data_IF_474058107544
#
_entry.id   IF_474058107544
#
_cell.length_a   1.000
_cell.length_b   1.000
_cell.length_c   1.000
_cell.angle_alpha   90.00
_cell.angle_beta   90.00
_cell.angle_gamma   90.00
#
_symmetry.space_group_name_H-M   'P 1'
#
loop_
_entity.id
_entity.type
_entity.pdbx_description
1 polymer ?
#
# COMPACT_ATOMS: atom_id res chain seq x y z
N UNK A 1 -1.84 55.10 70.51
CA UNK A 1 -1.66 53.45 70.24
C UNK A 1 -2.20 52.74 69.02
N UNK A 2 -1.16 52.29 68.46
CA UNK A 2 -1.44 51.64 67.27
C UNK A 2 -1.73 50.02 67.20
N UNK A 3 -2.88 49.38 66.75
CA UNK A 3 -3.11 47.95 66.79
C UNK A 3 -3.74 47.90 65.25
N UNK A 4 -3.04 47.32 64.37
CA UNK A 4 -3.08 46.97 63.15
C UNK A 4 -3.52 45.22 63.35
N UNK A 5 -4.74 45.12 63.24
CA UNK A 5 -5.29 43.85 62.76
C UNK A 5 -5.02 43.45 60.73
N UNK A 6 -4.41 42.50 61.06
CA UNK A 6 -3.65 42.39 59.61
C UNK A 6 -4.87 41.09 59.20
N UNK A 7 -5.92 41.77 58.04
CA UNK A 7 -6.75 41.44 57.26
C UNK A 7 -5.67 40.37 56.52
N UNK A 8 -5.51 38.81 56.58
CA UNK A 8 -5.64 38.08 55.45
C UNK A 8 -6.31 37.14 55.39
N UNK A 9 -6.25 36.46 54.40
CA UNK A 9 -7.65 35.23 54.10
C UNK A 9 -9.13 35.81 53.98
N UNK A 10 -8.95 35.98 52.50
CA UNK A 10 -9.60 35.16 51.97
C UNK A 10 -9.29 35.17 50.36
N UNK A 11 -7.83 34.90 49.59
CA UNK A 11 -7.44 35.05 48.83
C UNK A 11 -7.09 33.39 47.96
N UNK A 12 -7.07 32.19 48.88
CA UNK A 12 -6.81 30.80 48.73
C UNK A 12 -7.66 29.72 48.37
N UNK A 13 -9.53 30.14 48.37
CA UNK A 13 -10.42 29.82 48.19
C UNK A 13 -10.62 29.62 46.85
N UNK A 14 -10.28 30.56 45.96
CA UNK A 14 -11.09 30.72 44.82
C UNK A 14 -9.71 30.34 43.60
N UNK A 15 -9.11 29.67 44.03
CA UNK A 15 -8.02 29.02 43.63
C UNK A 15 -7.77 27.66 43.08
N UNK A 16 -8.53 26.84 43.69
CA UNK A 16 -9.43 25.48 44.05
C UNK A 16 -10.52 24.88 42.98
N UNK A 17 -10.95 25.90 42.18
CA UNK A 17 -12.20 25.75 41.73
C UNK A 17 -12.00 25.75 40.38
N UNK A 18 -11.16 26.01 39.52
CA UNK A 18 -10.98 26.28 38.08
C UNK A 18 -10.20 24.92 37.88
N UNK A 19 -10.14 23.45 38.07
CA UNK A 19 -8.77 22.58 37.92
C UNK A 19 -9.99 21.43 37.72
N UNK A 20 -10.99 21.37 37.48
CA UNK A 20 -11.83 19.97 36.85
C UNK A 20 -12.89 20.57 35.83
N UNK A 21 -11.76 21.12 34.81
CA UNK A 21 -12.58 20.52 33.40
C UNK A 21 -12.87 19.31 33.27
N UNK A 22 -14.21 19.10 32.66
CA UNK A 22 -14.94 17.81 32.59
C UNK A 22 -13.81 17.11 31.47
N UNK A 23 -12.95 15.89 31.46
CA UNK A 23 -12.29 15.41 30.41
C UNK A 23 -12.90 15.31 29.08
N UNK A 24 -13.14 16.59 28.06
CA UNK A 24 -13.29 16.10 26.91
C UNK A 24 -12.25 14.99 26.12
N UNK A 25 -11.37 14.52 26.62
CA UNK A 25 -10.71 13.45 26.14
C UNK A 25 -11.15 12.29 25.53
N UNK A 26 -12.16 11.24 26.27
CA UNK A 26 -13.34 10.56 25.36
C UNK A 26 -13.78 10.87 24.31
N UNK A 27 -14.67 11.90 24.35
CA UNK A 27 -15.98 12.45 23.76
C UNK A 27 -15.05 12.76 22.48
N UNK A 28 -13.87 14.02 22.16
CA UNK A 28 -13.12 14.28 21.39
C UNK A 28 -12.05 13.31 20.33
N UNK A 29 -11.66 11.48 21.16
CA UNK A 29 -11.02 10.94 20.70
C UNK A 29 -11.91 10.28 19.53
N UNK A 30 -13.52 9.89 20.20
CA UNK A 30 -13.69 9.27 19.23
C UNK A 30 -14.97 9.91 18.09
N UNK A 31 -14.83 11.36 18.37
CA UNK A 31 -14.81 11.98 17.34
C UNK A 31 -13.63 12.55 16.29
N UNK A 32 -12.26 11.95 16.51
CA UNK A 32 -11.26 12.47 15.62
C UNK A 32 -11.24 11.41 14.66
N UNK A 33 -11.87 10.40 14.56
CA UNK A 33 -11.37 9.00 13.86
C UNK A 33 -13.07 9.00 12.66
N UNK A 34 -13.07 9.19 11.80
CA UNK A 34 -14.04 8.75 10.70
C UNK A 34 -14.12 7.49 10.53
N UNK A 35 -14.88 6.64 10.73
CA UNK A 35 -15.06 5.20 9.48
C UNK A 35 -14.60 5.32 8.21
N UNK A 36 -13.88 4.28 7.61
CA UNK A 36 -13.98 4.57 5.76
C UNK A 36 -15.60 4.19 5.83
N UNK A 37 -16.02 4.69 4.56
CA UNK A 37 -16.71 3.67 4.23
C UNK A 37 -17.02 2.72 3.48
N UNK A 38 -18.12 1.76 3.48
CA UNK A 38 -18.54 0.57 2.90
C UNK A 38 -17.82 0.45 1.81
N UNK A 39 -17.17 -0.86 1.77
CA UNK A 39 -16.26 -1.20 0.13
C UNK A 39 -17.15 -0.84 -0.92
N UNK A 40 -16.77 -0.19 -2.06
CA UNK A 40 -17.00 0.09 -3.18
C UNK A 40 -16.67 -0.65 -4.50
N UNK A 41 -17.77 -1.92 -4.58
CA UNK A 41 -17.27 -2.70 -5.61
C UNK A 41 -18.11 -2.34 -7.10
N UNK A 42 -17.48 -2.55 -8.30
CA UNK A 42 -17.34 -2.14 -9.49
C UNK A 42 -18.22 -3.47 -9.98
N UNK A 43 -19.65 -3.89 -9.84
CA UNK A 43 -20.14 -5.15 -10.89
C UNK A 43 -20.52 -4.76 -12.13
N UNK A 44 -20.15 -3.69 -12.37
CA UNK A 44 -20.98 -3.38 -14.13
C UNK A 44 -19.51 -2.84 -14.87
N UNK A 45 -18.41 -3.28 -13.87
CA UNK A 45 -17.35 -2.47 -14.80
C UNK A 45 -16.63 -3.76 -15.75
N UNK A 46 -15.62 -3.24 -16.83
CA UNK A 46 -15.66 -4.45 -18.22
C UNK A 46 -14.61 -4.95 -17.27
N UNK A 47 -13.60 -4.38 -15.88
CA UNK A 47 -12.34 -5.03 -15.48
C UNK A 47 -12.71 -6.38 -14.65
N UNK A 48 -11.67 -7.52 -14.49
CA UNK A 48 -12.13 -8.20 -13.35
C UNK A 48 -10.88 -8.53 -12.46
N UNK A 49 -11.19 -8.34 -11.28
CA UNK A 49 -9.83 -9.27 -10.32
C UNK A 49 -9.55 -10.93 -11.14
N UNK A 50 -8.46 -11.56 -10.88
CA UNK A 50 -7.76 -12.39 -11.23
C UNK A 50 -8.82 -13.72 -11.36
N UNK A 51 -9.66 -14.27 -10.32
CA UNK A 51 -10.70 -14.84 -10.13
C UNK A 51 -11.85 -14.86 -11.06
N UNK A 52 -12.21 -13.57 -11.52
CA UNK A 52 -13.45 -12.55 -12.35
C UNK A 52 -14.16 -12.21 -11.74
N UNK A 53 -14.22 -12.28 -10.80
CA UNK A 53 -14.99 -11.14 -9.45
C UNK A 53 -14.51 -9.79 -9.66
N UNK A 54 -15.83 -8.70 -9.38
CA UNK A 54 -15.52 -7.46 -9.97
C UNK A 54 -14.24 -6.73 -8.93
N UNK A 55 -13.64 -5.49 -9.52
CA UNK A 55 -12.82 -5.04 -8.98
C UNK A 55 -13.49 -3.64 -7.57
N UNK A 56 -12.77 -3.22 -6.88
CA UNK A 56 -13.25 -2.42 -5.71
C UNK A 56 -12.13 -1.46 -4.81
N UNK A 57 -12.85 -0.49 -4.26
CA UNK A 57 -11.79 0.33 -3.41
C UNK A 57 -13.03 0.75 -2.17
N UNK A 58 -12.11 1.09 -1.12
CA UNK A 58 -12.51 1.37 -0.02
C UNK A 58 -12.28 3.02 -0.14
N UNK A 59 -13.16 3.92 0.46
CA UNK A 59 -13.36 5.24 0.55
C UNK A 59 -13.51 5.86 1.78
N UNK A 60 -13.05 7.30 2.16
CA UNK A 60 -12.96 8.03 3.00
C UNK A 60 -13.25 9.13 2.52
N UNK A 61 -14.54 10.32 3.00
CA UNK A 61 -14.85 11.34 2.19
C UNK A 61 -13.93 12.50 3.34
N UNK A 62 -13.48 13.31 2.29
CA UNK A 62 -12.76 14.26 2.80
C UNK A 62 -13.63 15.53 3.87
N UNK A 63 -12.65 16.48 4.85
CA UNK A 63 -13.35 17.41 5.47
C UNK A 63 -13.05 18.90 4.96
N UNK A 64 -13.20 19.75 5.55
CA UNK A 64 -13.20 20.79 5.11
C UNK A 64 -12.38 21.70 3.90
N UNK A 65 -11.21 21.67 4.16
CA UNK A 65 -10.69 22.15 3.08
C UNK A 65 -9.94 21.38 2.05
N UNK A 66 -10.39 19.97 2.27
CA UNK A 66 -9.88 18.74 2.03
C UNK A 66 -10.88 18.30 1.15
N UNK A 67 -12.07 18.59 1.35
CA UNK A 67 -13.41 18.25 0.50
C UNK A 67 -12.96 17.85 -0.92
N UNK A 68 -12.28 18.83 -1.90
CA UNK A 68 -12.10 19.14 -3.13
C UNK A 68 -10.08 18.61 -3.31
N UNK A 69 -9.41 17.90 -2.15
CA UNK A 69 -8.00 17.10 -2.60
C UNK A 69 -8.40 15.57 -2.04
N UNK A 70 -7.38 15.09 -3.37
CA UNK A 70 -7.78 13.85 -3.34
C UNK A 70 -6.28 12.68 -3.13
N UNK A 71 -6.70 11.65 -2.26
CA UNK A 71 -5.55 11.14 -2.53
C UNK A 71 -5.66 9.16 -2.36
N UNK A 72 -5.52 8.79 -3.78
CA UNK A 72 -5.67 7.60 -4.03
C UNK A 72 -4.21 6.86 -3.40
N UNK A 73 -4.38 5.53 -2.80
CA UNK A 73 -3.37 4.81 -3.01
C UNK A 73 -3.74 3.33 -3.57
N UNK A 74 -2.85 3.09 -4.16
CA UNK A 74 -2.06 1.55 -4.61
C UNK A 74 -1.68 0.60 -3.74
N UNK A 75 -1.96 -0.42 -2.95
CA UNK A 75 -1.42 -0.81 -1.43
C UNK A 75 -0.75 -2.12 -2.38
N UNK A 76 0.44 -2.39 -1.52
CA UNK A 76 1.09 -4.09 -1.66
C UNK A 76 0.40 -5.04 -2.14
N UNK A 77 0.92 -5.72 -2.43
CA UNK A 77 0.41 -7.23 -2.98
C UNK A 77 1.48 -8.14 -4.14
N UNK A 78 2.58 -7.91 -4.90
CA UNK A 78 3.70 -8.61 -5.53
C UNK A 78 3.10 -8.92 -6.30
N UNK A 79 3.55 -10.17 -7.10
CA UNK A 79 2.90 -10.42 -8.51
C UNK A 79 2.94 -12.14 -8.36
N UNK A 80 2.35 -13.04 -9.63
CA UNK A 80 2.82 -13.90 -9.69
C UNK A 80 2.77 -13.98 -10.77
N UNK A 81 3.84 -15.01 -11.25
CA UNK A 81 5.03 -15.26 -12.09
C UNK A 81 4.47 -16.76 -13.23
N UNK A 82 4.20 -17.51 -12.39
CA UNK A 82 3.54 -18.63 -13.09
C UNK A 82 2.13 -19.24 -13.17
N UNK A 83 2.03 -19.98 -14.29
CA UNK A 83 0.47 -20.25 -13.91
C UNK A 83 0.31 -20.94 -12.73
N UNK A 84 0.60 -21.79 -12.22
CA UNK A 84 0.48 -22.34 -10.91
C UNK A 84 0.28 -21.43 -9.64
N UNK A 85 0.67 -20.25 -9.69
CA UNK A 85 1.03 -19.07 -8.57
C UNK A 85 0.20 -18.37 -9.00
N UNK A 86 -0.82 -17.98 -10.25
CA UNK A 86 -1.74 -16.77 -10.67
C UNK A 86 -2.97 -17.73 -10.19
N UNK A 87 -3.46 -19.30 -10.32
CA UNK A 87 -4.21 -20.03 -10.29
C UNK A 87 -4.23 -19.63 -8.50
N UNK A 88 -3.24 -19.79 -8.26
CA UNK A 88 -3.46 -20.64 -6.62
C UNK A 88 -3.82 -18.79 -6.37
N UNK A 89 -3.13 -18.10 -6.11
CA UNK A 89 -3.71 -16.22 -6.29
C UNK A 89 -4.89 -15.99 -6.46
N UNK A 90 -5.38 -16.33 -7.67
CA UNK A 90 -6.80 -16.24 -7.66
C UNK A 90 -7.56 -16.59 -6.38
N UNK A 91 -7.38 -17.62 -6.19
CA UNK A 91 -8.49 -18.76 -4.72
C UNK A 91 -7.72 -17.23 -3.64
N UNK A 92 -7.00 -16.49 -3.40
CA UNK A 92 -7.27 -15.11 -2.31
C UNK A 92 -7.29 -13.87 -1.86
N UNK A 93 -7.48 -13.30 -1.14
CA UNK A 93 -7.55 -11.89 -0.90
C UNK A 93 -7.29 -11.31 -2.08
N UNK A 94 -6.26 -11.48 -2.14
CA UNK A 94 -5.02 -10.78 -3.11
C UNK A 94 -5.53 -11.17 -4.98
N UNK A 95 -6.23 -12.01 -5.08
CA UNK A 95 -6.89 -12.29 -6.36
C UNK A 95 -8.45 -11.91 -6.62
N UNK A 96 -9.10 -12.56 -5.52
CA UNK A 96 -10.94 -12.56 -5.63
C UNK A 96 -11.41 -11.17 -4.73
N UNK A 97 -12.47 -10.48 -4.80
CA UNK A 97 -13.10 -9.28 -4.39
C UNK A 97 -13.86 -10.33 -2.82
N UNK A 98 -14.12 -11.62 -3.15
CA UNK A 98 -14.79 -12.82 -2.01
C UNK A 98 -14.25 -12.42 -0.49
N UNK A 99 -13.16 -12.04 -0.59
CA UNK A 99 -12.56 -12.16 0.73
C UNK A 99 -12.16 -11.06 1.50
N UNK A 100 -12.84 -9.83 0.79
CA UNK A 100 -12.88 -8.57 1.76
C UNK A 100 -13.98 -7.89 2.03
N UNK A 101 -13.46 -7.72 3.41
CA UNK A 101 -14.77 -7.24 4.24
C UNK A 101 -15.29 -6.09 3.50
N UNK A 102 -17.29 -6.23 3.84
CA UNK A 102 -17.30 -5.21 3.50
C UNK A 102 -17.47 -3.67 4.36
N UNK A 103 -16.96 -3.76 5.35
CA UNK A 103 -16.59 -2.23 6.29
C UNK A 103 -15.10 -2.93 6.76
N UNK A 104 -14.34 -1.89 6.80
CA UNK A 104 -13.12 -2.29 7.41
C UNK A 104 -13.32 -1.98 9.00
N UNK A 105 -13.04 -3.36 9.96
CA UNK A 105 -12.82 -2.80 11.58
C UNK A 105 -12.61 -1.70 12.13
N UNK A 106 -13.76 -0.99 12.71
CA UNK A 106 -12.84 -0.39 13.74
C UNK A 106 -12.48 -1.48 14.76
N UNK A 107 -11.51 -0.55 15.85
CA UNK A 107 -11.09 -1.22 16.79
C UNK A 107 -12.23 -1.60 17.71
N UNK A 108 -13.15 -2.51 18.49
CA UNK A 108 -13.63 -2.24 19.30
C UNK A 108 -12.72 -2.87 20.74
N UNK A 109 -12.74 -1.96 21.89
CA UNK A 109 -11.57 -2.46 22.90
C UNK A 109 -13.02 -2.08 24.10
N UNK A 110 -13.69 -3.16 24.69
CA UNK A 110 -14.22 -3.08 26.17
C UNK A 110 -15.79 -2.57 25.75
N UNK A 111 -16.05 -2.95 24.53
CA UNK A 111 -17.86 -2.76 24.09
C UNK A 111 -17.80 -0.94 23.77
N UNK A 112 -16.63 -0.25 23.93
CA UNK A 112 -16.71 1.02 23.17
C UNK A 112 -15.53 0.85 21.94
N UNK A 113 -16.39 2.18 20.95
CA UNK A 113 -15.72 1.63 19.17
C UNK A 113 -14.37 2.83 19.44
N UNK A 114 -13.46 1.86 19.01
CA UNK A 114 -12.13 2.56 19.23
C UNK A 114 -11.42 2.89 17.93
N UNK A 115 -11.95 4.23 17.14
CA UNK A 115 -11.80 3.91 15.36
C UNK A 115 -9.94 3.99 15.07
N UNK A 116 -9.01 3.18 15.43
CA UNK A 116 -7.99 3.13 14.62
C UNK A 116 -8.08 2.42 13.47
N UNK A 117 -8.58 2.59 12.06
CA UNK A 117 -8.63 1.60 11.20
C UNK A 117 -6.79 1.17 11.09
N UNK A 118 -5.57 1.59 11.59
CA UNK A 118 -4.26 0.87 11.67
C UNK A 118 -3.85 0.20 12.33
N UNK A 119 -4.91 -0.18 13.29
CA UNK A 119 -4.41 -1.60 14.10
C UNK A 119 -4.97 -2.35 13.31
N UNK A 120 -5.85 -2.77 12.70
CA UNK A 120 -6.49 -3.91 12.23
C UNK A 120 -5.73 -3.50 10.99
N UNK A 121 -5.27 -2.39 10.23
CA UNK A 121 -5.02 -2.68 8.95
C UNK A 121 -3.01 -1.76 9.16
N UNK A 122 -2.10 -2.30 9.28
CA UNK A 122 -1.19 -1.27 9.37
C UNK A 122 -1.13 -0.03 8.20
N UNK A 123 -1.51 -0.32 6.79
CA UNK A 123 -1.41 0.30 5.77
C UNK A 123 -2.01 1.66 5.95
N UNK A 124 -3.08 1.59 7.01
CA UNK A 124 -4.21 2.82 6.82
C UNK A 124 -3.97 3.82 7.67
N UNK A 125 -2.23 3.30 8.63
CA UNK A 125 -1.24 4.66 9.66
C UNK A 125 -0.90 5.35 8.44
N UNK A 126 -0.05 6.38 9.09
CA UNK A 126 1.19 6.84 8.54
C UNK A 126 0.48 8.02 7.41
N UNK A 127 0.73 7.84 6.25
CA UNK A 127 0.18 9.15 5.41
C UNK A 127 -1.34 8.38 4.90
N UNK A 128 -1.86 7.79 5.29
CA UNK A 128 -2.72 7.09 4.97
C UNK A 128 -3.67 7.10 6.52
N UNK A 129 -3.04 7.96 6.99
CA UNK A 129 -3.76 8.53 8.50
C UNK A 129 -4.85 9.48 8.58
N UNK A 130 -5.88 9.72 9.59
CA UNK A 130 -6.92 10.23 9.38
C UNK A 130 -5.96 11.56 10.21
N UNK A 131 -5.37 11.15 11.67
CA UNK A 131 -5.01 11.82 12.79
C UNK A 131 -4.15 12.98 11.67
N UNK A 132 -4.10 13.95 12.42
CA UNK A 132 -3.40 15.47 11.64
C UNK A 132 -2.09 15.26 12.50
N UNK A 133 -2.14 14.44 13.77
CA UNK A 133 -0.57 14.43 14.50
C UNK A 133 0.58 13.19 13.87
N UNK A 134 -0.60 12.14 13.21
CA UNK A 134 0.07 11.41 12.38
C UNK A 134 0.43 11.82 10.94
N UNK A 135 -0.43 12.55 10.42
CA UNK A 135 -0.86 12.62 8.87
C UNK A 135 -1.29 14.29 8.57
N UNK A 136 -0.08 14.91 9.27
CA UNK A 136 -0.50 16.88 8.73
C UNK A 136 -0.54 16.79 7.64
N UNK A 137 -0.53 16.05 6.69
CA UNK A 137 -0.41 16.46 5.16
C UNK A 137 -1.86 16.48 4.63
N UNK A 138 -2.42 15.00 4.79
CA UNK A 138 -3.06 14.83 4.22
C UNK A 138 -4.32 14.40 5.18
N UNK A 139 -4.66 14.35 6.27
CA UNK A 139 -5.34 13.51 6.88
C UNK A 139 -6.78 14.16 6.78
N UNK A 140 -7.39 15.53 6.46
CA UNK A 140 -8.54 15.74 5.96
C UNK A 140 -9.07 16.00 4.72
N UNK A 141 -8.30 15.07 3.46
CA UNK A 141 -8.69 14.93 2.07
C UNK A 141 -9.10 13.58 1.75
N UNK A 142 -10.03 13.86 0.49
CA UNK A 142 -10.45 12.45 0.65
C UNK A 142 -9.44 10.95 0.17
N UNK A 143 -9.94 10.18 1.11
CA UNK A 143 -8.79 8.63 0.69
C UNK A 143 -9.48 7.72 0.36
N UNK A 144 -9.20 7.10 -1.07
CA UNK A 144 -9.54 5.67 -1.56
C UNK A 144 -8.28 5.33 -1.43
N UNK A 145 -8.45 3.78 -0.87
CA UNK A 145 -7.72 2.71 -0.97
C UNK A 145 -8.07 1.57 -1.76
N UNK A 146 -7.21 1.58 -3.06
CA UNK A 146 -7.95 0.27 -3.50
C UNK A 146 -7.23 -1.10 -2.76
N UNK A 147 -8.28 -1.93 -3.79
CA UNK A 147 -7.86 -3.35 -3.26
C UNK A 147 -7.11 -3.89 -4.18
N UNK A 148 -6.09 -4.68 -4.28
CA UNK A 148 -5.06 -5.17 -5.28
C UNK A 148 -6.06 -6.68 -5.48
N UNK A 149 -5.70 -6.70 -6.94
CA UNK A 149 -6.40 -8.27 -6.95
C UNK A 149 -5.90 -8.78 -8.49
N UNK A 150 -5.23 -8.22 -9.36
CA UNK A 150 -4.29 -8.21 -10.58
C UNK A 150 -3.15 -9.16 -10.60
N UNK A 151 -2.55 -9.03 -9.77
CA UNK A 151 -1.38 -10.24 -9.33
C UNK A 151 -0.08 -9.79 -10.73
N UNK A 152 -0.09 -8.33 -11.32
CA UNK A 152 0.53 -7.98 -12.08
C UNK A 152 0.67 -6.19 -11.94
N UNK A 153 0.92 -5.66 -10.69
CA UNK A 153 1.30 -4.27 -10.22
C UNK A 153 0.14 -3.52 -11.26
N UNK A 154 -1.03 -3.72 -11.46
CA UNK A 154 -1.74 -2.75 -12.63
C UNK A 154 -1.61 -2.98 -13.66
N UNK A 155 -0.24 -3.08 -14.00
CA UNK A 155 0.35 -3.63 -15.40
C UNK A 155 -0.37 -4.05 -16.59
N UNK A 156 -1.12 -5.17 -16.34
CA UNK A 156 -1.14 -5.96 -17.77
C UNK A 156 -2.63 -5.64 -18.33
N UNK A 157 -3.03 -5.99 -19.83
CA UNK A 157 -3.79 -5.77 -20.21
C UNK A 157 -4.48 -7.12 -21.11
N UNK A 158 -3.79 -8.04 -20.69
CA UNK A 158 -4.28 -9.49 -21.38
C UNK A 158 -5.38 -9.80 -21.40
N UNK A 159 -6.44 -9.75 -20.47
CA UNK A 159 -7.73 -10.25 -20.58
C UNK A 159 -7.74 -11.60 -20.04
N UNK A 160 -8.69 -12.30 -20.50
CA UNK A 160 -8.70 -13.72 -19.85
C UNK A 160 -7.60 -14.61 -20.47
N UNK A 161 -7.09 -15.22 -19.15
CA UNK A 161 -5.96 -16.10 -20.03
C UNK A 161 -6.32 -17.41 -19.69
N UNK A 162 -6.27 -18.65 -20.57
CA UNK A 162 -6.45 -20.09 -20.06
C UNK A 162 -5.11 -19.90 -19.46
N UNK A 163 -4.92 -20.65 -18.72
CA UNK A 163 -3.82 -21.26 -18.13
C UNK A 163 -3.32 -22.79 -18.21
N UNK A 164 -4.10 -23.67 -18.65
CA UNK A 164 -4.24 -25.11 -18.30
C UNK A 164 -4.99 -25.08 -17.49
N UNK A 165 -5.17 -27.15 -17.94
CA UNK A 165 -6.01 -28.10 -16.71
C UNK A 165 -7.50 -27.39 -16.67
N UNK A 166 -7.78 -26.43 -17.27
CA UNK A 166 -9.32 -26.09 -17.45
C UNK A 166 -8.88 -24.71 -16.29
N UNK A 167 -7.92 -24.50 -15.72
CA UNK A 167 -8.16 -23.17 -15.12
C UNK A 167 -7.71 -21.26 -15.66
N UNK A 168 -9.08 -20.46 -15.80
CA UNK A 168 -8.94 -19.52 -16.62
C UNK A 168 -8.32 -17.97 -15.62
N UNK A 169 -7.81 -17.44 -15.29
CA UNK A 169 -7.58 -16.18 -15.12
C UNK A 169 -7.83 -14.94 -15.88
N UNK A 170 -7.94 -13.83 -14.47
CA UNK A 170 -8.24 -12.72 -15.82
C UNK A 170 -7.18 -11.70 -15.39
N UNK A 171 -6.03 -11.33 -16.20
CA UNK A 171 -5.08 -10.54 -16.19
C UNK A 171 -5.65 -8.96 -16.48
N UNK A 172 -6.41 -8.57 -15.66
CA UNK A 172 -6.99 -7.07 -16.45
C UNK A 172 -6.70 -5.87 -15.33
N UNK A 173 -5.47 -5.80 -14.93
CA UNK A 173 -4.76 -4.94 -13.90
C UNK A 173 -4.77 -3.54 -14.40
N UNK A 174 -4.42 -3.22 -15.72
CA UNK A 174 -4.66 -1.82 -15.78
C UNK A 174 -5.97 -1.38 -16.27
N UNK A 175 -6.76 -1.93 -16.88
CA UNK A 175 -8.17 -1.88 -17.00
C UNK A 175 -8.90 -2.10 -15.12
N UNK A 176 -8.46 -2.71 -14.84
CA UNK A 176 -8.97 -2.65 -13.00
C UNK A 176 -8.96 -0.77 -12.88
N UNK A 177 -7.20 -0.26 -13.04
CA UNK A 177 -7.09 0.83 -12.57
C UNK A 177 -7.91 1.76 -13.51
N UNK A 178 -7.72 1.62 -14.30
CA UNK A 178 -8.48 2.74 -15.62
C UNK A 178 -10.07 2.98 -14.83
N UNK A 179 -10.72 1.64 -14.70
CA UNK A 179 -12.27 1.81 -14.27
C UNK A 179 -12.41 2.27 -12.87
N UNK A 180 -11.34 2.13 -11.73
CA UNK A 180 -11.52 2.76 -10.59
C UNK A 180 -11.75 3.99 -10.51
N UNK A 181 -10.48 4.83 -11.64
CA UNK A 181 -10.20 5.92 -11.33
C UNK A 181 -11.70 6.86 -12.04
N UNK A 182 -11.96 5.85 -13.26
CA UNK A 182 -13.66 6.47 -13.91
C UNK A 182 -14.31 6.73 -12.96
N UNK A 183 -14.79 5.72 -12.21
CA UNK A 183 -15.86 5.86 -11.53
C UNK A 183 -15.58 6.86 -10.08
N UNK A 184 -14.54 6.91 -9.66
CA UNK A 184 -13.89 7.88 -8.94
C UNK A 184 -14.53 9.46 -9.35
N UNK A 185 -14.01 9.61 -10.49
CA UNK A 185 -14.43 10.79 -11.71
C UNK A 185 -15.62 11.01 -11.60
N UNK A 186 -16.50 10.42 -11.77
CA UNK A 186 -17.74 9.97 -12.91
C UNK A 186 -18.83 10.10 -11.49
N UNK A 187 -18.27 9.46 -10.79
CA UNK A 187 -19.57 8.86 -9.61
C UNK A 187 -18.83 9.34 -8.15
N UNK A 188 -17.97 9.55 -7.87
CA UNK A 188 -17.94 10.14 -6.77
C UNK A 188 -17.32 11.53 -6.20
N UNK A 189 -17.56 12.15 -7.43
CA UNK A 189 -17.19 13.70 -7.79
C UNK A 189 -15.21 14.01 -7.43
N UNK A 190 -14.87 13.11 -7.80
CA UNK A 190 -13.09 13.10 -8.11
C UNK A 190 -12.61 14.42 -9.42
N UNK A 191 -13.85 14.16 -10.20
CA UNK A 191 -13.50 15.39 -11.38
C UNK A 191 -13.60 16.74 -10.90
N UNK A 192 -14.39 17.15 -10.29
CA UNK A 192 -13.77 18.27 -9.60
C UNK A 192 -12.97 18.75 -8.91
N UNK A 193 -11.75 17.58 -8.39
CA UNK A 193 -10.97 17.71 -8.03
C UNK A 193 -9.82 19.07 -7.87
N UNK A 194 -8.91 19.56 -7.16
CA UNK A 194 -8.20 20.60 -7.01
C UNK A 194 -6.89 19.87 -7.24
N UNK A 195 -6.78 19.16 -6.38
CA UNK A 195 -5.38 18.14 -5.87
C UNK A 195 -5.91 16.95 -5.96
N UNK A 196 -4.65 16.25 -6.62
CA UNK A 196 -4.57 14.52 -6.76
C UNK A 196 -3.09 13.80 -6.39
N UNK A 197 -3.20 13.60 -5.39
CA UNK A 197 -2.22 12.21 -5.00
C UNK A 197 -2.20 10.53 -5.26
N UNK A 198 -1.68 10.63 -6.22
CA UNK A 198 -1.80 9.09 -6.29
C UNK A 198 -0.57 8.62 -5.28
N UNK A 199 -0.71 7.79 -4.49
CA UNK A 199 0.90 6.97 -3.83
C UNK A 199 -0.04 5.16 -3.61
N UNK A 200 1.78 4.82 -3.57
CA UNK A 200 1.45 3.25 -3.64
C UNK A 200 2.98 3.13 -2.92
N UNK A 201 2.71 1.45 -2.31
CA UNK A 201 4.28 0.76 -2.06
C UNK A 201 3.77 -0.19 -2.61
N UNK A 202 4.90 -0.86 -2.36
CA UNK A 202 5.95 -2.17 -2.74
C UNK A 202 5.31 -2.44 -4.50
N UNK A 203 4.71 -3.40 -5.24
CA UNK A 203 3.81 -2.98 -6.40
C UNK A 203 3.07 -2.54 -6.61
N UNK A 204 2.06 -1.91 -5.81
CA UNK A 204 1.41 -0.81 -6.07
C UNK A 204 1.74 0.91 -6.35
N UNK A 205 3.27 0.95 -5.30
CA UNK A 205 4.30 1.73 -5.90
C UNK A 205 5.58 1.58 -7.37
N UNK A 206 5.61 0.05 -8.21
CA UNK A 206 5.47 0.86 -9.11
C UNK A 206 4.32 0.50 -10.15
N UNK A 207 3.31 0.50 -9.80
CA UNK A 207 2.18 0.61 -10.87
C UNK A 207 1.66 2.48 -10.67
N UNK A 208 1.90 3.17 -9.77
CA UNK A 208 2.12 4.09 -10.03
C UNK A 208 3.66 4.99 -11.00
N UNK A 209 4.64 4.56 -10.48
CA UNK A 209 5.69 4.51 -11.52
C UNK A 209 5.07 4.32 -13.08
N UNK A 210 4.14 3.52 -13.27
CA UNK A 210 4.44 2.79 -14.64
C UNK A 210 2.87 3.83 -15.16
N UNK A 211 2.07 4.05 -14.31
CA UNK A 211 0.91 5.22 -14.68
C UNK A 211 0.76 6.78 -14.28
N UNK A 212 1.81 7.06 -13.67
CA UNK A 212 1.90 8.31 -12.89
C UNK A 212 1.17 9.55 -14.05
N UNK A 213 2.26 9.57 -15.40
CA UNK A 213 1.44 10.63 -16.49
C UNK A 213 0.23 9.97 -17.22
N UNK A 214 -0.26 8.84 -17.35
CA UNK A 214 -1.48 8.48 -17.97
C UNK A 214 -2.70 9.14 -16.95
N UNK A 215 -2.12 8.50 -15.54
CA UNK A 215 -3.40 8.82 -14.43
C UNK A 215 -3.41 10.74 -14.28
N UNK A 216 -2.08 11.50 -14.54
CA UNK A 216 -2.20 12.73 -14.28
C UNK A 216 -3.01 13.61 -15.47
N UNK A 217 -2.55 12.94 -16.77
CA UNK A 217 -3.25 13.62 -17.59
C UNK A 217 -4.89 13.23 -17.43
N UNK A 218 -5.25 12.09 -16.84
CA UNK A 218 -6.90 12.39 -16.54
C UNK A 218 -7.51 12.97 -15.58
N UNK A 219 -6.92 14.24 -15.11
CA UNK A 219 -6.94 15.20 -14.13
C UNK A 219 -6.01 16.32 -14.90
N UNK A 220 -6.55 17.02 -15.70
CA UNK A 220 -5.76 18.35 -16.31
C UNK A 220 -6.28 19.66 -15.78
N UNK A 221 -6.84 20.05 -14.34
CA UNK A 221 -7.28 20.91 -14.05
C UNK A 221 -7.11 20.84 -12.84
N UNK A 222 -6.67 19.64 -12.45
CA UNK A 222 -5.98 19.09 -10.85
C UNK A 222 -4.40 19.91 -10.62
N UNK A 223 -3.58 20.31 -9.44
CA UNK A 223 -2.67 19.78 -9.53
C UNK A 223 -2.13 18.33 -8.75
N UNK A 224 -1.70 17.23 -10.05
CA UNK A 224 -1.60 16.43 -9.56
C UNK A 224 -0.24 15.08 -9.33
N UNK A 225 -0.12 15.05 -8.65
CA UNK A 225 1.43 14.00 -7.89
C UNK A 225 1.26 12.73 -7.42
N UNK A 226 2.61 12.14 -8.13
CA UNK A 226 2.75 10.81 -7.68
C UNK A 226 3.45 10.62 -6.96
N UNK A 227 3.56 9.48 -5.76
CA UNK A 227 4.36 9.12 -4.83
C UNK A 227 4.35 7.47 -4.88
N UNK A 228 5.85 6.95 -5.27
CA UNK A 228 5.91 5.78 -5.40
C UNK A 228 7.05 5.49 -4.12
N UNK A 229 6.49 4.28 -2.68
CA UNK A 229 7.12 3.94 -1.90
C UNK A 229 7.76 2.42 -1.92
N UNK A 230 9.09 2.53 -1.99
CA UNK A 230 9.29 0.77 -2.22
C UNK A 230 9.10 0.03 -3.84
N UNK A 231 8.91 0.98 -4.87
CA UNK A 231 8.37 0.69 -5.89
C UNK A 231 9.96 0.69 -7.10
N UNK A 232 11.18 1.40 -6.78
CA UNK A 232 11.90 1.15 -8.07
C UNK A 232 12.38 -0.21 -7.27
N UNK A 233 12.67 -1.02 -8.40
CA UNK A 233 13.34 -2.30 -8.53
C UNK A 233 14.58 -1.97 -9.40
N UNK A 234 15.86 -2.99 -8.79
CA UNK A 234 17.15 -3.14 -9.65
C UNK A 234 16.87 -4.51 -9.91
N UNK A 235 17.07 -4.50 -11.63
CA UNK A 235 17.35 -5.58 -12.54
C UNK A 235 18.75 -6.18 -11.84
N UNK A 236 18.37 -7.25 -11.09
CA UNK A 236 19.95 -7.88 -10.68
C UNK A 236 19.88 -9.40 -10.91
N UNK A 237 20.98 -10.13 -11.19
CA UNK A 237 20.90 -11.56 -11.48
C UNK A 237 20.69 -11.82 -9.36
N UNK A 238 20.41 -13.07 -9.67
CA UNK A 238 19.96 -13.40 -7.89
C UNK A 238 21.19 -13.71 -7.45
N UNK A 239 22.00 -13.12 -6.00
CA UNK A 239 23.02 -13.50 -5.72
C UNK A 239 23.04 -14.73 -5.19
N UNK A 240 23.44 -15.41 -6.13
CA UNK A 240 23.70 -16.76 -6.18
C UNK A 240 25.10 -16.90 -4.65
N UNK A 241 25.17 -16.63 -3.48
CA UNK A 241 25.92 -17.09 -2.61
C UNK A 241 26.46 -18.81 -3.23
N UNK A 242 27.51 -18.98 -3.52
CA UNK A 242 27.72 -20.52 -3.50
C UNK A 242 27.47 -21.05 -1.95
N UNK A 243 26.84 -22.17 -1.70
CA UNK A 243 27.14 -22.87 -0.78
C UNK A 243 28.29 -23.02 0.14
N UNK A 244 28.90 -23.06 -0.09
CA UNK A 244 30.67 -22.87 0.06
C UNK A 244 31.08 -21.45 1.13
N UNK A 245 30.16 -20.46 0.80
CA UNK A 245 29.97 -18.88 1.42
C UNK A 245 29.07 -18.58 1.93
N UNK A 246 28.31 -19.73 2.20
CA UNK A 246 27.53 -19.60 3.80
C UNK A 246 28.36 -20.24 4.97
N UNK A 247 28.95 -19.35 5.37
CA UNK A 247 29.97 -19.69 6.66
C UNK A 247 28.63 -19.60 7.47
N UNK A 248 28.11 -20.81 8.69
CA UNK A 248 27.25 -20.75 9.57
C UNK A 248 28.27 -19.91 10.61
N UNK A 249 28.27 -19.16 11.02
CA UNK A 249 28.67 -18.42 12.52
C UNK A 249 27.49 -19.08 13.72
N UNK A 250 27.95 -19.92 13.64
CA UNK A 250 27.27 -21.14 14.91
C UNK A 250 28.62 -21.59 15.67
N UNK A 251 29.45 -20.31 16.58
CA UNK A 251 29.94 -20.97 17.62
C UNK A 251 29.15 -20.64 18.73
N UNK A 252 28.50 -21.70 18.68
CA UNK A 252 28.07 -21.68 20.55
C UNK A 252 28.67 -23.35 20.52
N UNK A 253 29.76 -23.04 21.00
CA UNK A 253 30.66 -24.05 22.39
C UNK A 253 29.09 -24.06 23.49
N UNK A 254 28.39 -25.39 23.15
CA UNK A 254 27.80 -26.51 24.17
C UNK A 254 27.69 -27.98 23.56
N UNK A 255 28.53 -29.24 23.96
CA UNK A 255 28.06 -30.23 22.96
C UNK A 255 27.02 -30.96 23.05
N UNK A 256 26.41 -31.43 22.43
CA UNK A 256 25.49 -32.61 22.02
C UNK A 256 25.85 -32.93 20.42
N UNK A 257 26.04 -33.66 19.94
CA UNK A 257 26.01 -34.91 18.71
C UNK A 257 24.40 -34.28 18.03
N UNK A 258 24.06 -33.65 16.55
CA UNK A 258 23.02 -33.65 16.23
C UNK A 258 23.29 -35.43 14.76
N UNK A 259 22.45 -35.53 14.55
CA UNK A 259 22.95 -36.40 13.21
C UNK A 259 22.99 -35.96 12.05
N UNK A 260 23.92 -36.82 11.32
CA UNK A 260 24.40 -36.50 9.82
C UNK A 260 23.11 -36.65 8.99
N UNK A 261 21.97 -36.58 9.13
CA UNK A 261 20.99 -36.88 8.51
C UNK A 261 20.66 -35.86 7.34
N UNK A 262 20.64 -34.51 7.75
CA UNK A 262 19.98 -33.18 6.98
C UNK A 262 20.91 -32.19 6.29
N UNK A 263 21.91 -32.73 5.62
CA UNK A 263 22.98 -31.94 4.59
C UNK A 263 23.07 -32.89 3.15
N UNK A 264 21.99 -33.72 3.39
CA UNK A 264 22.43 -34.72 1.79
C UNK A 264 21.01 -34.31 1.30
N UNK A 265 20.06 -33.75 1.29
CA UNK A 265 18.49 -33.43 1.23
C UNK A 265 18.97 -32.11 0.19
N UNK A 266 19.82 -30.99 0.06
CA UNK A 266 19.67 -30.05 -0.29
C UNK A 266 19.92 -30.09 -1.92
N UNK A 267 20.84 -30.63 -2.04
CA UNK A 267 21.77 -30.87 -3.73
C UNK A 267 20.38 -31.91 -4.86
N UNK A 268 19.22 -32.17 -4.30
CA UNK A 268 18.65 -32.61 -5.12
C UNK A 268 17.11 -31.74 -6.02
N UNK A 269 17.59 -30.19 -5.35
CA UNK A 269 16.14 -29.63 -5.74
C UNK A 269 16.83 -28.79 -6.93
N UNK A 270 18.37 -28.47 -6.77
CA UNK A 270 18.45 -27.74 -8.31
C UNK A 270 18.51 -28.41 -9.34
N UNK A 271 17.84 -28.53 -10.02
CA UNK A 271 17.63 -28.50 -11.35
C UNK A 271 18.15 -27.71 -12.39
N UNK A 272 19.29 -27.70 -12.99
CA UNK A 272 19.54 -26.69 -14.14
C UNK A 272 18.62 -26.27 -15.44
N UNK A 273 18.06 -25.14 -14.88
CA UNK A 273 17.53 -24.65 -16.38
C UNK A 273 18.27 -24.51 -17.84
N UNK A 274 18.03 -25.34 -18.64
CA UNK A 274 19.37 -24.97 -19.96
C UNK A 274 18.12 -24.44 -20.55
N UNK A 275 18.90 -22.70 -20.73
CA UNK A 275 18.99 -21.80 -21.66
C UNK A 275 19.52 -22.32 -22.78
N UNK A 276 19.46 -22.98 -23.55
CA UNK A 276 19.80 -23.04 -24.88
C UNK A 276 19.94 -21.40 -25.31
N UNK A 277 20.99 -21.21 -25.71
CA UNK A 277 20.81 -19.95 -26.43
C UNK A 277 21.77 -20.50 -27.90
N UNK A 278 20.88 -20.70 -28.78
CA UNK A 278 21.44 -20.58 -29.96
C UNK A 278 21.90 -19.39 -31.01
N UNK A 279 23.67 -19.34 -30.82
CA UNK A 279 24.48 -19.00 -31.65
C UNK A 279 24.14 -18.25 -32.99
N UNK A 280 24.65 -17.07 -32.61
CA UNK A 280 24.32 -16.05 -34.23
C UNK A 280 25.49 -14.93 -33.88
N UNK A 281 26.69 -15.11 -34.05
CA UNK A 281 27.54 -14.17 -34.14
C UNK A 281 28.71 -13.03 -33.05
N UNK A 282 29.53 -13.81 -32.73
CA UNK A 282 30.61 -12.54 -32.03
C UNK A 282 31.00 -11.13 -33.17
N UNK A 283 30.72 -10.35 -32.92
CA UNK A 283 32.48 -9.28 -32.89
C UNK A 283 32.67 -8.58 -32.08
N UNK A 284 33.64 -8.98 -31.38
CA UNK A 284 34.66 -8.33 -31.00
C UNK A 284 35.22 -6.99 -31.00
N UNK A 285 35.14 -5.98 -29.72
CA UNK A 285 35.67 -5.03 -29.99
C UNK A 285 35.50 -4.08 -29.06
N UNK A 286 36.80 -4.43 -27.77
CA UNK A 286 36.57 -3.57 -26.17
C UNK A 286 37.28 -2.45 -26.83
N UNK A 287 36.87 -1.29 -26.22
CA UNK A 287 38.00 -0.02 -25.36
C UNK A 287 36.93 0.82 -25.05
N UNK A 288 37.69 1.08 -23.78
CA UNK A 288 37.32 2.00 -22.79
C UNK A 288 36.55 3.15 -23.37
N UNK A 289 35.79 3.36 -22.26
CA UNK A 289 35.72 4.68 -21.53
C UNK A 289 34.79 5.02 -20.76
N UNK A 290 34.71 5.21 -19.32
CA UNK A 290 34.33 6.31 -18.67
C UNK A 290 34.07 7.96 -19.29
N UNK A 291 32.78 8.57 -19.89
CA UNK A 291 32.36 9.62 -19.70
C UNK A 291 30.75 10.11 -20.08
N UNK A 292 30.28 11.44 -19.32
CA UNK A 292 29.29 12.36 -19.70
C UNK A 292 28.28 12.08 -18.55
N UNK A 293 28.30 12.59 -17.43
CA UNK A 293 27.55 13.52 -17.15
C UNK A 293 27.45 14.79 -17.90
N UNK A 294 26.52 14.99 -18.49
CA UNK A 294 26.48 17.16 -18.62
C UNK A 294 24.78 16.82 -19.45
N UNK A 295 24.67 18.21 -18.75
CA UNK A 295 23.12 18.93 -18.78
C UNK A 295 23.38 19.66 -19.79
N UNK A 296 22.33 20.19 -20.93
CA UNK A 296 21.66 21.20 -21.28
C UNK A 296 20.15 20.70 -21.95
N UNK A 297 19.23 21.33 -21.59
CA UNK A 297 19.35 22.97 -21.75
C UNK A 297 19.12 23.24 -23.13
N UNK A 298 18.14 23.78 -23.71
CA UNK A 298 17.88 24.37 -24.72
C UNK A 298 16.32 24.58 -24.80
#
# INVERSE_FOLDING_TARGET
MSLRTNSFLPLLAAALLLLVSPSSSGAERVNRFKSFTRLVLLPHSGAKCLDGSPPAYYFRPGTGAGRRKWHVHLPTGGWCFSPGECIARANSSLGSSRFWARRLPAAVENGERVINPAEAYPELGGLLSQDSITNPAFHSWNLVWLVYCDGGAYSSMRGRADLGNGATVYMQGRQILEDIIYDLRTNRGMGAASHVLFSGSSAGAHAVLLNCDRLAASFPRASTKCLADSGFFVGKRPLAIPAALLHSSSTLETGTQAPSAWLTRASSWVRPINLSYRDGREKTHGESLAAAFQVATT
#
